data_IF_776048564702
#
_entry.id   IF_776048564702
#
_cell.length_a   1.000
_cell.length_b   1.000
_cell.length_c   1.000
_cell.angle_alpha   90.00
_cell.angle_beta   90.00
_cell.angle_gamma   90.00
#
_symmetry.space_group_name_H-M   'P 1'
#
loop_
_entity.id
_entity.type
_entity.pdbx_description
1 polymer ?
#
# COMPACT_ATOMS: atom_id res chain seq x y z
N UNK A 1 -16.93 4.78 -22.16
CA UNK A 1 -16.06 6.24 -22.63
C UNK A 1 -15.66 6.89 -21.09
N UNK A 2 -15.25 7.47 -20.70
CA UNK A 2 -14.54 7.93 -19.32
C UNK A 2 -14.45 9.36 -19.54
N UNK A 3 -15.21 10.16 -18.47
CA UNK A 3 -15.06 11.99 -17.75
C UNK A 3 -13.54 12.38 -18.25
N UNK A 4 -11.86 11.04 -18.22
CA UNK A 4 -11.42 12.21 -18.20
C UNK A 4 -10.06 11.43 -17.23
N UNK A 5 -9.22 11.10 -17.54
CA UNK A 5 -7.95 10.38 -16.06
C UNK A 5 -8.10 10.88 -14.88
N UNK A 6 -8.02 12.28 -14.90
CA UNK A 6 -7.90 13.39 -13.62
C UNK A 6 -9.46 13.31 -12.51
N UNK A 7 -10.88 12.34 -12.82
CA UNK A 7 -11.55 11.86 -11.80
C UNK A 7 -11.02 10.04 -11.18
N UNK A 8 -10.46 9.72 -11.81
CA UNK A 8 -9.84 8.55 -11.39
C UNK A 8 -8.44 8.26 -10.16
N UNK A 9 -8.64 7.51 -9.16
CA UNK A 9 -8.05 7.10 -8.03
C UNK A 9 -7.78 5.43 -8.65
N UNK A 10 -6.55 5.22 -8.47
CA UNK A 10 -5.75 3.76 -8.67
C UNK A 10 -6.50 3.54 -7.24
N UNK A 11 -6.90 2.27 -7.68
CA UNK A 11 -7.72 0.94 -6.91
C UNK A 11 -9.36 1.40 -6.43
N UNK A 12 -9.79 3.10 -7.78
CA UNK A 12 -11.09 3.02 -6.83
C UNK A 12 -12.06 2.11 -8.04
N UNK A 13 -12.82 1.73 -7.65
CA UNK A 13 -13.80 0.85 -7.65
C UNK A 13 -15.68 1.36 -8.36
N UNK A 14 -15.82 2.51 -7.71
CA UNK A 14 -17.35 3.24 -8.14
C UNK A 14 -16.74 4.04 -9.41
N UNK A 15 -18.20 4.29 -9.68
CA UNK A 15 -17.82 5.15 -10.77
C UNK A 15 -16.99 4.41 -12.33
N UNK A 16 -16.44 3.46 -12.15
CA UNK A 16 -16.40 3.01 -13.36
C UNK A 16 -17.03 2.53 -15.04
N UNK A 17 -18.15 2.65 -14.90
CA UNK A 17 -18.94 2.19 -15.63
C UNK A 17 -19.18 1.21 -16.41
N UNK A 18 -18.21 0.33 -15.93
CA UNK A 18 -17.84 -1.21 -16.87
C UNK A 18 -18.72 -1.95 -16.55
N UNK A 19 -19.70 -2.08 -17.26
CA UNK A 19 -20.50 -3.49 -16.94
C UNK A 19 -20.14 -4.82 -16.73
N UNK A 20 -21.20 -5.65 -16.56
CA UNK A 20 -20.85 -6.84 -16.90
C UNK A 20 -20.70 -7.82 -15.18
N UNK A 21 -21.35 -6.90 -14.06
CA UNK A 21 -21.18 -8.04 -12.63
C UNK A 21 -19.77 -8.11 -12.32
N UNK A 22 -18.80 -7.57 -12.77
CA UNK A 22 -17.89 -8.12 -11.71
C UNK A 22 -17.19 -7.01 -11.34
N UNK A 23 -16.73 -6.74 -9.95
CA UNK A 23 -16.11 -5.18 -9.32
C UNK A 23 -14.65 -4.99 -10.26
N UNK A 24 -14.66 -4.41 -10.89
CA UNK A 24 -13.37 -3.54 -11.54
C UNK A 24 -12.92 -2.64 -10.70
N UNK A 25 -11.51 -2.91 -10.59
CA UNK A 25 -10.68 -1.61 -10.00
C UNK A 25 -9.67 -1.11 -11.06
N UNK A 26 -9.36 0.34 -10.78
CA UNK A 26 -8.35 0.99 -11.37
C UNK A 26 -7.17 0.46 -11.25
N UNK A 27 -6.37 -0.23 -12.22
CA UNK A 27 -4.81 -0.77 -11.65
C UNK A 27 -4.02 -0.16 -12.50
N UNK A 28 -4.01 1.04 -13.33
CA UNK A 28 -3.23 2.14 -14.23
C UNK A 28 -4.19 3.12 -14.13
N UNK A 29 -3.48 4.05 -15.10
CA UNK A 29 -3.78 4.96 -15.77
C UNK A 29 -2.34 5.00 -17.11
N UNK A 30 -3.05 5.38 -18.17
CA UNK A 30 -2.48 5.81 -19.60
C UNK A 30 -2.66 6.91 -20.17
N UNK A 31 -2.00 7.97 -19.17
CA UNK A 31 -2.20 9.88 -19.90
C UNK A 31 -2.08 10.05 -21.14
N UNK A 32 -0.50 9.29 -22.00
CA UNK A 32 -0.46 9.67 -23.18
C UNK A 32 -1.46 8.95 -24.19
N UNK A 33 -2.26 8.20 -23.94
CA UNK A 33 -3.15 7.52 -24.55
C UNK A 33 -4.55 7.28 -24.17
N UNK A 34 -4.88 8.33 -23.59
CA UNK A 34 -5.85 8.90 -22.55
C UNK A 34 -6.58 7.60 -21.94
N UNK A 35 -6.13 6.79 -21.77
CA UNK A 35 -7.06 5.31 -21.17
C UNK A 35 -6.75 4.87 -20.00
N UNK A 36 -7.88 4.18 -19.40
CA UNK A 36 -7.75 4.17 -18.06
C UNK A 36 -7.60 2.37 -18.00
N UNK A 37 -6.92 1.66 -17.08
CA UNK A 37 -6.69 0.50 -16.64
C UNK A 37 -7.47 -0.29 -15.66
N UNK A 38 -8.34 -1.10 -16.37
CA UNK A 38 -9.49 -1.64 -15.60
C UNK A 38 -9.47 -2.71 -15.12
N UNK A 39 -8.96 -3.64 -13.80
CA UNK A 39 -8.86 -5.34 -13.81
C UNK A 39 -10.13 -5.34 -12.78
N UNK A 40 -11.12 -6.67 -13.46
CA UNK A 40 -11.99 -7.52 -12.38
C UNK A 40 -11.50 -8.29 -11.22
N UNK A 41 -9.81 -8.67 -12.20
CA UNK A 41 -9.34 -9.35 -11.24
C UNK A 41 -8.30 -9.09 -10.73
N UNK A 42 -7.97 -9.00 -9.00
CA UNK A 42 -6.63 -8.30 -8.48
C UNK A 42 -5.39 -8.59 -9.11
N UNK A 43 -4.83 -7.74 -9.85
CA UNK A 43 -3.83 -7.61 -10.25
C UNK A 43 -2.54 -7.82 -9.48
N UNK A 44 -1.61 -8.32 -9.92
CA UNK A 44 -0.53 -9.17 -9.17
C UNK A 44 0.79 -7.58 -8.86
N UNK A 45 0.44 -6.51 -9.34
CA UNK A 45 0.96 -5.39 -9.24
C UNK A 45 0.26 -4.32 -8.14
N UNK A 46 -0.99 -5.12 -7.58
CA UNK A 46 -1.13 -4.58 -6.30
C UNK A 46 -0.87 -4.83 -5.32
N UNK A 47 0.08 -6.04 -5.36
CA UNK A 47 0.71 -6.59 -4.16
C UNK A 47 2.02 -6.64 -3.89
N UNK A 48 2.47 -5.42 -3.08
CA UNK A 48 4.11 -5.64 -2.34
C UNK A 48 4.50 -6.66 -1.03
N UNK A 49 5.72 -6.76 -1.30
CA UNK A 49 6.63 -8.03 -0.60
C UNK A 49 7.33 -6.98 0.26
N UNK A 50 7.79 -5.91 -0.49
CA UNK A 50 8.62 -4.74 0.22
C UNK A 50 7.93 -3.32 0.16
N UNK A 51 8.21 -2.75 1.22
CA UNK A 51 7.72 -1.15 1.49
C UNK A 51 8.83 -0.49 1.75
N UNK A 52 8.55 0.62 0.93
CA UNK A 52 9.66 1.98 1.61
C UNK A 52 8.84 3.36 2.02
N UNK A 53 9.05 3.78 3.22
CA UNK A 53 8.60 4.26 3.69
C UNK A 53 9.29 5.85 4.14
N UNK A 54 8.69 6.92 4.27
CA UNK A 54 9.56 8.39 5.12
C UNK A 54 8.82 8.81 5.83
N UNK A 55 9.02 9.86 6.02
CA UNK A 55 8.43 10.69 7.37
C UNK A 55 7.92 10.00 8.43
N UNK A 56 8.74 8.96 9.11
CA UNK A 56 8.96 8.68 9.98
C UNK A 56 8.87 9.30 11.46
N UNK A 57 7.74 8.45 12.05
CA UNK A 57 7.31 9.12 13.66
C UNK A 57 7.46 7.95 14.61
N UNK A 58 8.04 7.73 15.51
CA UNK A 58 8.40 6.65 15.96
C UNK A 58 7.87 7.12 17.25
N UNK A 59 7.41 6.41 18.69
CA UNK A 59 7.02 5.89 19.80
C UNK A 59 8.57 5.05 20.39
N UNK A 60 8.37 4.00 19.61
CA UNK A 60 10.04 3.73 19.70
C UNK A 60 10.73 3.28 18.60
N UNK A 61 11.74 3.15 18.30
CA UNK A 61 12.16 3.28 16.75
C UNK A 61 12.87 1.73 16.95
N UNK A 62 12.01 0.71 15.49
CA UNK A 62 12.55 -0.40 15.61
C UNK A 62 14.08 -0.33 15.10
N UNK A 63 15.06 -1.71 14.97
CA UNK A 63 15.78 -1.91 14.64
C UNK A 63 15.97 -2.75 13.09
N UNK A 64 16.69 -2.63 12.32
CA UNK A 64 17.19 -2.92 10.91
C UNK A 64 17.27 -5.01 11.62
N UNK A 65 16.60 -5.97 11.15
CA UNK A 65 16.62 -7.34 11.39
C UNK A 65 15.31 -7.53 12.85
N UNK A 66 14.54 -6.52 12.98
CA UNK A 66 14.03 -6.89 14.07
C UNK A 66 12.72 -7.26 12.94
N UNK A 67 11.72 -8.27 13.92
CA UNK A 67 10.67 -9.16 13.29
C UNK A 67 9.78 -8.38 14.21
N UNK A 68 8.56 -7.83 12.99
CA UNK A 68 7.64 -6.92 14.03
C UNK A 68 6.08 -7.21 12.97
N UNK A 69 5.04 -7.47 13.37
CA UNK A 69 4.29 -6.57 12.65
C UNK A 69 3.58 -6.15 12.10
N UNK A 70 3.26 -5.41 10.89
CA UNK A 70 2.80 -4.06 10.19
C UNK A 70 1.36 -3.83 9.57
N UNK A 71 0.91 -3.00 9.60
CA UNK A 71 -0.49 -2.56 8.67
C UNK A 71 -0.21 -1.82 7.89
N UNK A 72 -0.70 -1.62 6.50
CA UNK A 72 -0.12 -0.49 5.37
C UNK A 72 -1.60 -0.15 5.26
N UNK A 73 -2.60 -0.20 5.94
CA UNK A 73 -3.71 0.24 5.83
C UNK A 73 -4.63 0.28 6.86
N UNK A 74 -5.30 1.09 7.52
CA UNK A 74 -6.39 1.58 8.40
C UNK A 74 -7.45 -0.16 8.24
N UNK A 75 -7.51 -0.77 9.35
CA UNK A 75 -8.38 -2.12 9.54
C UNK A 75 -7.66 -2.90 8.84
N UNK A 76 -6.92 -2.83 8.55
CA UNK A 76 -6.09 -4.23 7.69
C UNK A 76 -5.55 -5.15 9.05
N UNK A 77 -5.79 -6.72 9.20
CA UNK A 77 -4.91 -7.07 10.00
C UNK A 77 -3.43 -7.00 9.80
N UNK A 78 -3.08 -7.19 10.99
CA UNK A 78 -1.56 -6.73 10.96
C UNK A 78 -0.90 -8.43 10.61
N UNK A 79 0.56 -7.65 9.87
CA UNK A 79 1.17 -8.62 8.56
C UNK A 79 2.25 -8.28 9.47
N UNK A 80 3.11 -9.84 9.58
CA UNK A 80 4.56 -10.02 9.68
C UNK A 80 5.46 -9.62 9.37
N UNK A 81 6.57 -8.99 9.35
CA UNK A 81 7.53 -8.38 8.08
C UNK A 81 8.67 -8.39 9.04
N UNK A 82 9.82 -8.47 8.51
CA UNK A 82 10.83 -7.81 8.80
C UNK A 82 11.51 -6.27 8.91
N UNK A 83 11.91 -5.80 9.33
CA UNK A 83 12.75 -4.87 9.30
C UNK A 83 13.50 -4.85 8.12
N UNK A 84 14.18 -4.36 7.35
CA UNK A 84 15.31 -4.26 6.23
C UNK A 84 16.42 -3.61 6.62
N UNK A 85 15.96 -1.62 7.15
CA UNK A 85 16.73 -1.01 7.05
C UNK A 85 15.68 0.02 7.61
N UNK A 86 16.28 0.83 9.11
CA UNK A 86 15.30 1.78 9.47
C UNK A 86 16.60 2.93 9.63
N UNK A 87 15.99 4.55 9.43
CA UNK A 87 16.71 5.38 9.97
C UNK A 87 15.56 6.32 11.01
N UNK A 88 16.41 8.53 11.06
CA UNK A 88 15.34 8.42 11.95
C UNK A 88 13.80 8.79 11.03
N UNK A 89 14.12 9.04 9.77
CA UNK A 89 13.19 9.71 8.82
C UNK A 89 12.69 8.15 7.84
N UNK A 90 13.29 7.14 7.69
CA UNK A 90 12.73 6.58 6.65
C UNK A 90 12.77 4.70 7.31
N UNK A 91 12.15 3.97 6.49
CA UNK A 91 12.06 2.85 6.88
C UNK A 91 11.69 1.83 5.71
N UNK A 92 12.46 0.66 5.09
CA UNK A 92 11.99 -0.06 4.50
C UNK A 92 11.56 -1.76 5.58
N UNK A 93 10.84 -2.09 4.90
CA UNK A 93 10.60 -3.51 5.50
C UNK A 93 9.46 -4.98 4.33
N UNK A 94 10.60 -5.67 4.44
CA UNK A 94 9.64 -7.00 3.92
C UNK A 94 8.84 -8.00 4.51
N UNK A 95 7.48 -8.05 4.25
CA UNK A 95 6.61 -8.92 4.54
C UNK A 95 6.60 -10.44 4.03
N UNK A 96 6.29 -11.53 5.37
CA UNK A 96 6.75 -12.72 4.91
C UNK A 96 5.55 -13.33 3.94
N UNK A 97 4.80 -12.69 3.55
CA UNK A 97 3.68 -12.82 2.50
C UNK A 97 3.13 -11.63 2.20
N UNK A 98 3.19 -11.69 0.53
CA UNK A 98 2.86 -10.35 0.18
C UNK A 98 1.69 -9.50 0.22
N UNK A 99 1.66 -8.77 0.86
CA UNK A 99 0.76 -7.31 1.38
C UNK A 99 -0.26 -6.75 0.04
N UNK A 100 -1.29 -6.67 0.30
CA UNK A 100 -2.67 -6.34 -0.86
C UNK A 100 -2.56 -4.95 -0.48
N UNK A 101 -2.21 -3.79 -1.07
CA UNK A 101 -2.82 -2.49 -1.48
C UNK A 101 -2.00 -1.36 -1.18
N UNK A 102 -0.50 -1.76 -1.12
CA UNK A 102 0.59 -0.64 -0.82
C UNK A 102 0.45 0.27 -1.93
N UNK A 103 -0.10 1.54 -1.36
CA UNK A 103 -0.21 2.61 -2.19
C UNK A 103 0.46 3.61 -1.53
N UNK A 104 1.10 4.60 -2.39
CA UNK A 104 1.74 5.86 -2.32
C UNK A 104 1.01 7.02 -1.56
N UNK A 105 1.28 7.48 -0.11
CA UNK A 105 0.63 8.58 0.47
C UNK A 105 0.22 7.90 1.53
N UNK A 106 -0.28 6.47 1.96
CA UNK A 106 -0.88 5.69 2.85
C UNK A 106 0.43 5.27 4.08
N UNK A 107 -0.37 5.16 5.39
CA UNK A 107 0.72 5.31 6.20
C UNK A 107 0.86 3.89 6.33
N UNK A 108 1.97 3.64 6.67
CA UNK A 108 2.84 2.05 7.39
C UNK A 108 2.52 2.23 8.66
N UNK A 109 2.30 1.10 9.72
CA UNK A 109 2.36 1.45 11.28
C UNK A 109 2.94 -0.01 11.86
N UNK A 110 3.88 -0.12 12.43
CA UNK A 110 4.43 -0.89 12.82
C UNK A 110 4.37 -1.16 14.15
N UNK A 111 4.13 -2.53 14.84
CA UNK A 111 3.72 -3.08 16.05
C UNK A 111 4.85 -4.03 16.61
N UNK A 112 4.98 -4.41 17.73
CA UNK A 112 5.51 -5.28 18.50
C UNK A 112 5.09 -5.55 19.60
N UNK A 113 4.31 -6.96 19.18
CA UNK A 113 2.84 -7.79 19.79
C UNK A 113 1.95 -6.77 20.37
N UNK A 114 1.64 -6.07 20.96
CA UNK A 114 0.49 -4.89 21.43
C UNK A 114 1.03 -3.56 21.33
N UNK A 115 2.67 -3.40 21.83
CA UNK A 115 2.85 -1.99 21.62
C UNK A 115 2.88 -1.54 19.98
N UNK A 116 2.52 -0.11 20.14
CA UNK A 116 2.67 0.39 18.89
C UNK A 116 4.10 1.03 18.82
N UNK A 117 4.72 0.89 17.61
CA UNK A 117 6.65 1.13 17.34
C UNK A 117 6.10 2.99 17.36
N UNK A 118 5.51 3.09 15.69
CA UNK A 118 4.93 3.99 15.25
C UNK A 118 4.83 3.88 13.96
N UNK A 119 5.18 4.67 13.41
CA UNK A 119 4.64 4.62 11.47
C UNK A 119 5.28 5.51 10.54
N UNK A 120 5.00 5.46 8.91
CA UNK A 120 5.76 6.24 8.38
C UNK A 120 5.03 6.48 6.83
N UNK A 121 4.91 7.27 5.93
CA UNK A 121 4.24 7.34 4.87
C UNK A 121 4.86 6.65 3.48
N UNK A 122 4.11 5.92 2.94
CA UNK A 122 4.40 4.62 1.65
C UNK A 122 4.95 5.37 0.73
N UNK A 123 5.98 5.60 -0.22
CA UNK A 123 6.68 6.03 -1.58
C UNK A 123 5.57 5.63 -2.32
#
# INVERSE_FOLDING_TARGET
>A
THEGIAFYTIGQRHGLNVGGGTPFYVVGKDVEKKRLIVSSNFHPALFGKTVSAFQANWFRQPKTGDRVAARVRYRQPLQPCVVTRVTDDEIDVEFDEPVRAVTPGQSIVLYDGEEMLGGAIIR
#
